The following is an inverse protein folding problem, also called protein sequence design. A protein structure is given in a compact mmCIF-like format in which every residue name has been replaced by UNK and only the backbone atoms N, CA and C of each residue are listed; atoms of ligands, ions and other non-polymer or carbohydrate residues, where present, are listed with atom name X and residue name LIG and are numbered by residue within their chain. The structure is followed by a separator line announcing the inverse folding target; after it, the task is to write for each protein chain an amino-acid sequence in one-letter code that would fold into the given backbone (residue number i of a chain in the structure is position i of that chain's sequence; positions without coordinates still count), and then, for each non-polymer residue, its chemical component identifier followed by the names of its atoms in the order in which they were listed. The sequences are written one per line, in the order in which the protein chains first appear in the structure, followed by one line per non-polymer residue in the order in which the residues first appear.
data_IF_410586878308
#
_entry.id   IF_410586878308
#
_cell.length_a   1.000
_cell.length_b   1.000
_cell.length_c   1.000
_cell.angle_alpha   90.00
_cell.angle_beta   90.00
_cell.angle_gamma   90.00
#
_symmetry.space_group_name_H-M   'P 1'
#
loop_
_entity.id
_entity.type
_entity.pdbx_description
1 polymer ?
#
# COMPACT_ATOMS: atom_id res chain seq x y z
N UNK A 1 29.67 -25.81 -6.34
CA UNK A 1 30.17 -25.31 -7.36
C UNK A 1 28.95 -26.02 -8.32
N UNK A 2 28.92 -27.72 -8.56
CA UNK A 2 28.31 -28.29 -9.47
C UNK A 2 26.49 -27.89 -9.75
N UNK A 3 26.71 -28.15 -8.25
CA UNK A 3 24.94 -28.03 -8.57
C UNK A 3 24.32 -26.46 -9.04
N UNK A 4 25.01 -25.63 -8.92
CA UNK A 4 24.14 -24.05 -8.97
C UNK A 4 25.23 -24.05 -10.99
N UNK A 5 25.78 -25.00 -11.61
CA UNK A 5 25.63 -24.91 -12.64
C UNK A 5 24.53 -25.75 -13.44
N UNK A 6 24.25 -26.69 -12.59
CA UNK A 6 22.95 -27.59 -12.87
C UNK A 6 21.86 -26.93 -12.56
N UNK A 7 21.73 -25.91 -12.05
CA UNK A 7 20.63 -25.31 -12.18
C UNK A 7 20.33 -23.91 -12.77
N UNK A 8 21.22 -23.13 -13.18
CA UNK A 8 21.48 -22.35 -14.19
C UNK A 8 21.55 -22.83 -15.65
N UNK A 9 21.80 -24.26 -15.57
CA UNK A 9 21.26 -24.73 -17.07
C UNK A 9 19.68 -25.19 -17.15
N UNK A 10 19.00 -25.09 -16.29
CA UNK A 10 17.70 -25.62 -15.76
C UNK A 10 16.53 -24.09 -16.86
N UNK A 11 16.03 -25.01 -17.35
CA UNK A 11 15.52 -23.59 -18.29
C UNK A 11 13.99 -22.89 -17.25
N UNK A 12 13.66 -23.65 -16.40
CA UNK A 12 12.64 -23.76 -15.29
C UNK A 12 13.47 -22.42 -14.15
N UNK A 13 14.68 -22.22 -14.01
CA UNK A 13 15.66 -21.89 -12.87
C UNK A 13 14.67 -20.63 -13.37
N UNK A 14 14.83 -19.55 -14.45
CA UNK A 14 14.33 -18.26 -13.83
C UNK A 14 13.15 -17.75 -12.97
N UNK A 15 12.47 -19.38 -13.46
CA UNK A 15 10.81 -18.85 -13.07
C UNK A 15 10.52 -18.96 -11.51
N UNK A 16 11.33 -20.04 -11.31
CA UNK A 16 11.37 -20.66 -9.76
C UNK A 16 12.26 -19.11 -8.76
N UNK A 17 13.43 -18.57 -9.34
CA UNK A 17 13.84 -17.42 -8.85
C UNK A 17 12.92 -16.32 -8.69
N UNK A 18 12.43 -16.11 -9.95
CA UNK A 18 11.23 -15.26 -9.42
C UNK A 18 10.29 -15.20 -9.06
N UNK A 19 9.60 -16.76 -8.40
CA UNK A 19 8.48 -17.11 -7.89
C UNK A 19 9.24 -16.72 -6.08
N UNK A 20 10.71 -17.35 -5.61
CA UNK A 20 11.01 -17.29 -4.67
C UNK A 20 11.44 -15.83 -4.58
N UNK A 21 11.92 -14.78 -5.06
CA UNK A 21 11.66 -13.17 -5.18
C UNK A 21 10.54 -12.56 -4.62
N UNK A 22 9.10 -13.30 -5.48
CA UNK A 22 7.90 -12.64 -5.23
C UNK A 22 7.67 -12.85 -3.83
N UNK A 23 7.70 -14.62 -3.61
CA UNK A 23 7.12 -14.86 -2.26
C UNK A 23 8.01 -14.07 -0.88
N UNK A 24 9.57 -13.64 -0.99
CA UNK A 24 10.26 -12.93 -0.10
C UNK A 24 10.13 -11.40 0.07
N UNK A 25 9.13 -10.96 -0.96
CA UNK A 25 8.92 -9.47 -1.15
C UNK A 25 7.86 -9.85 -0.52
N UNK A 26 6.31 -10.40 -0.65
CA UNK A 26 5.17 -10.50 -0.41
C UNK A 26 5.40 -10.53 1.44
N UNK A 27 6.12 -11.73 2.20
CA UNK A 27 6.26 -11.96 3.00
C UNK A 27 6.86 -10.50 3.74
N UNK A 28 7.86 -10.49 3.67
CA UNK A 28 8.41 -9.08 4.76
C UNK A 28 7.76 -7.93 4.08
N UNK A 29 7.16 -7.22 2.86
CA UNK A 29 5.86 -6.31 2.72
C UNK A 29 4.86 -6.20 3.85
N UNK A 30 3.88 -7.67 3.84
CA UNK A 30 3.20 -7.99 4.67
C UNK A 30 3.93 -7.71 6.15
N UNK A 31 5.33 -8.63 6.49
CA UNK A 31 5.91 -8.21 8.05
C UNK A 31 5.87 -6.64 8.60
N UNK A 32 6.43 -5.73 7.58
CA UNK A 32 6.49 -4.24 7.61
C UNK A 32 5.11 -3.45 7.71
N UNK A 33 3.84 -3.87 6.69
CA UNK A 33 2.83 -3.64 6.70
C UNK A 33 2.08 -3.70 8.35
N UNK A 34 2.45 -5.10 8.83
CA UNK A 34 1.59 -4.98 10.24
C UNK A 34 2.29 -4.72 11.16
N UNK A 35 3.42 -4.43 11.27
CA UNK A 35 4.52 -4.14 12.61
C UNK A 35 5.28 -3.04 12.45
N UNK A 36 5.47 -1.63 11.47
CA UNK A 36 5.88 -0.90 10.96
C UNK A 36 5.11 0.40 12.40
N UNK A 37 5.46 1.18 13.20
CA UNK A 37 4.60 2.16 13.90
C UNK A 37 4.54 3.66 12.86
N UNK A 38 3.62 3.83 13.21
CA UNK A 38 3.06 4.85 12.57
C UNK A 38 4.03 6.11 12.71
N UNK A 39 4.12 7.38 11.92
CA UNK A 39 5.23 8.28 12.10
C UNK A 39 7.00 7.88 12.01
N UNK A 40 7.24 6.30 11.40
CA UNK A 40 8.34 6.12 10.87
C UNK A 40 8.58 7.03 9.41
N UNK A 41 7.77 6.75 8.55
CA UNK A 41 7.55 7.51 7.23
C UNK A 41 7.00 8.89 7.56
N UNK A 42 7.88 9.88 7.25
CA UNK A 42 7.42 11.12 7.72
C UNK A 42 6.22 11.81 7.30
N UNK A 43 5.91 11.24 5.97
CA UNK A 43 4.31 11.04 5.45
C UNK A 43 3.40 10.25 5.49
N UNK A 44 3.69 9.30 6.37
CA UNK A 44 2.29 8.49 7.26
C UNK A 44 1.53 8.88 7.46
N UNK A 45 1.16 10.38 8.22
CA UNK A 45 -0.03 11.13 8.86
C UNK A 45 -0.50 11.38 7.44
N UNK A 46 -0.03 12.11 6.74
CA UNK A 46 -0.57 12.75 5.38
C UNK A 46 -0.98 11.98 4.65
N UNK A 47 -0.86 10.42 4.37
CA UNK A 47 -1.62 9.39 3.39
C UNK A 47 -2.52 8.86 4.13
N UNK A 48 -2.82 8.71 5.20
CA UNK A 48 -3.77 8.22 6.14
C UNK A 48 -5.43 9.62 6.32
N UNK A 49 -4.23 10.61 6.62
CA UNK A 49 -5.46 11.97 7.20
C UNK A 49 -6.10 12.16 5.93
N UNK A 50 -5.40 11.88 4.72
CA UNK A 50 -6.24 12.75 3.85
C UNK A 50 -6.43 11.88 2.96
N UNK A 51 -6.26 10.32 2.78
CA UNK A 51 -7.20 9.41 2.69
C UNK A 51 -8.58 9.31 3.42
N UNK A 52 -8.41 9.68 4.61
CA UNK A 52 -9.80 10.32 5.01
C UNK A 52 -10.70 10.82 4.80
N UNK A 53 -10.03 11.81 4.26
CA UNK A 53 -10.74 13.33 4.02
C UNK A 53 -11.25 12.88 2.88
N UNK A 54 -10.78 12.28 1.58
CA UNK A 54 -11.18 12.00 0.33
C UNK A 54 -12.29 10.65 0.95
N UNK A 55 -12.69 9.72 2.31
CA UNK A 55 -13.49 8.90 2.33
C UNK A 55 -14.90 9.35 2.74
N UNK A 56 -14.63 11.01 3.11
CA UNK A 56 -16.05 11.96 3.04
C UNK A 56 -16.75 12.52 1.82
N UNK A 57 -16.04 12.02 1.17
CA UNK A 57 -16.55 12.60 -0.55
C UNK A 57 -16.27 11.89 -1.49
N UNK A 58 -17.39 11.51 -2.85
CA UNK A 58 -16.81 11.19 -3.93
C UNK A 58 -15.96 11.81 -4.92
N UNK A 59 -15.67 13.34 -4.38
CA UNK A 59 -14.83 14.14 -5.59
C UNK A 59 -13.40 14.43 -4.64
N UNK A 60 -13.08 15.49 -4.85
CA UNK A 60 -11.89 16.04 -4.23
C UNK A 60 -12.38 17.04 -3.10
N UNK A 61 -12.06 16.55 -2.43
CA UNK A 61 -12.59 16.90 -0.34
C UNK A 61 -11.92 18.38 -1.02
N UNK A 62 -12.93 19.50 -0.37
CA UNK A 62 -12.80 20.81 0.17
C UNK A 62 -11.03 20.76 1.48
N UNK A 63 -10.81 22.21 1.20
CA UNK A 63 -10.01 22.41 2.04
C UNK A 63 -10.63 23.32 3.47
N UNK A 64 -10.63 22.30 4.46
CA UNK A 64 -10.91 22.60 5.90
C UNK A 64 -10.01 22.88 7.06
N UNK A 65 -10.17 22.98 8.04
CA UNK A 65 -9.59 23.78 9.33
C UNK A 65 -8.99 22.56 9.56
N UNK A 66 -9.27 21.07 9.78
CA UNK A 66 -8.69 19.97 10.09
C UNK A 66 -7.37 19.61 8.61
N UNK A 67 -7.69 20.04 7.29
CA UNK A 67 -6.84 19.30 6.79
C UNK A 67 -5.97 20.50 6.19
N UNK A 68 -5.92 21.53 6.88
CA UNK A 68 -4.88 23.04 6.52
C UNK A 68 -3.57 22.80 6.79
N UNK A 69 -3.17 21.60 7.85
CA UNK A 69 -1.68 21.67 8.08
C UNK A 69 -1.11 20.44 6.79
N UNK A 70 -2.50 19.92 5.89
CA UNK A 70 -1.42 18.93 4.92
C UNK A 70 -1.81 20.32 3.52
N UNK A 71 -1.57 21.49 3.55
CA UNK A 71 -1.75 22.17 2.29
C UNK A 71 -3.27 22.02 1.49
N UNK A 72 -2.93 22.56 0.60
CA UNK A 72 -3.84 22.56 -0.69
C UNK A 72 -4.35 21.37 -1.25
N UNK A 73 -5.30 20.64 -0.59
CA UNK A 73 -5.43 19.31 -0.76
C UNK A 73 -6.90 19.51 -1.95
N UNK A 74 -7.38 20.76 -2.16
CA UNK A 74 -8.23 20.66 -3.51
C UNK A 74 -7.81 20.66 -5.06
N UNK A 75 -6.13 20.88 -5.11
CA UNK A 75 -5.51 21.04 -6.15
C UNK A 75 -4.90 19.22 -6.17
N UNK A 76 -4.45 18.83 -5.58
CA UNK A 76 -4.27 17.16 -5.06
C UNK A 76 -4.46 16.04 -5.68
N UNK A 77 -5.31 16.01 -7.14
CA UNK A 77 -6.30 15.15 -7.35
C UNK A 77 -5.35 13.67 -7.82
N UNK A 78 -4.84 12.75 -6.53
CA UNK A 78 -4.22 11.64 -6.58
C UNK A 78 -5.55 10.48 -6.66
N UNK A 79 -5.51 9.75 -7.66
CA UNK A 79 -6.51 8.54 -7.35
C UNK A 79 -5.98 7.54 -6.34
N UNK A 80 -4.77 7.57 -6.36
CA UNK A 80 -4.71 6.43 -4.72
C UNK A 80 -4.75 6.68 -3.47
N UNK A 81 -5.15 8.53 -3.09
CA UNK A 81 -5.91 8.80 -2.08
C UNK A 81 -7.28 8.42 -2.37
N UNK A 82 -7.72 8.74 -3.16
CA UNK A 82 -9.32 8.48 -3.39
C UNK A 82 -9.85 6.88 -3.16
N UNK A 83 -9.01 6.13 -3.99
CA UNK A 83 -8.53 4.55 -3.90
C UNK A 83 -8.91 4.55 -2.11
N UNK A 84 -7.82 4.92 -2.05
CA UNK A 84 -7.92 4.98 -0.10
C UNK A 84 -8.96 5.05 0.89
N UNK A 85 -9.48 5.95 -0.15
CA UNK A 85 -10.90 6.71 0.83
C UNK A 85 -11.98 5.80 0.68
N UNK A 86 -12.01 4.97 -0.59
CA UNK A 86 -13.04 4.25 -0.69
C UNK A 86 -12.79 2.66 -0.01
N UNK A 87 -11.22 2.52 -0.05
CA UNK A 87 -10.93 1.06 0.68
C UNK A 87 -10.94 1.50 2.19
N UNK A 88 -11.35 2.32 2.89
CA UNK A 88 -11.47 2.66 4.32
C UNK A 88 -13.08 2.61 4.56
N UNK A 89 -13.97 2.97 3.42
CA UNK A 89 -15.27 3.19 3.60
C UNK A 89 -15.55 1.41 4.01
N UNK A 90 -14.83 0.48 2.48
CA UNK A 90 -15.30 -0.61 2.49
C UNK A 90 -15.09 -1.42 4.26
N UNK A 91 -14.10 -0.81 4.58
CA UNK A 91 -13.21 -1.40 5.96
C UNK A 91 -14.29 -1.42 7.21
N UNK A 92 -14.67 0.45 6.81
CA UNK A 92 -15.77 1.03 7.98
C UNK A 92 -16.95 -0.32 8.10
N UNK A 93 -17.59 -1.04 6.79
CA UNK A 93 -18.45 -1.37 6.23
C UNK A 93 -18.64 -2.80 6.75
N UNK A 94 -17.33 -3.40 6.48
CA UNK A 94 -17.14 -4.97 6.67
C UNK A 94 -16.32 -5.47 7.75
N UNK A 95 -14.99 -5.06 7.86
CA UNK A 95 -14.00 -5.61 8.56
C UNK A 95 -14.04 -4.87 9.99
N UNK A 96 -14.14 -3.35 10.04
CA UNK A 96 -13.35 -2.71 11.03
C UNK A 96 -12.49 -2.96 11.49
N UNK A 97 -11.51 -2.90 10.91
CA UNK A 97 -9.69 -3.21 11.03
C UNK A 97 -8.84 -1.98 11.59
N UNK A 98 -7.64 -1.93 12.01
CA UNK A 98 -7.13 -1.11 12.02
C UNK A 98 -6.90 -0.22 10.50
N UNK A 99 -7.40 1.38 10.46
CA UNK A 99 -7.20 2.02 9.00
C UNK A 99 -5.92 1.80 8.60
N UNK A 100 -4.54 2.12 9.31
CA UNK A 100 -3.18 2.39 9.06
C UNK A 100 -2.56 0.92 8.04
N UNK A 101 -3.21 -0.65 8.91
CA UNK A 101 -2.82 -1.47 8.22
C UNK A 101 -3.88 -2.04 7.07
N UNK A 102 -4.72 -1.77 7.00
CA UNK A 102 -5.58 -1.83 5.73
C UNK A 102 -5.02 -1.01 4.64
N UNK A 103 -4.65 0.32 4.65
CA UNK A 103 -4.18 0.72 3.85
C UNK A 103 -2.76 0.35 3.05
N UNK A 104 -1.94 0.23 4.37
CA UNK A 104 -0.46 -0.98 3.73
C UNK A 104 -0.68 -2.02 3.52
N UNK A 105 -1.64 -2.72 3.60
CA UNK A 105 -1.84 -3.83 3.07
C UNK A 105 -2.51 -3.88 1.72
N UNK A 106 -3.37 -3.32 1.44
CA UNK A 106 -3.75 -2.90 0.31
C UNK A 106 -2.85 -1.96 -0.78
N UNK A 107 -1.52 -1.77 -0.35
CA UNK A 107 -0.22 -1.06 -1.08
C UNK A 107 0.43 -2.26 -1.50
N UNK A 108 0.27 -2.95 -0.35
CA UNK A 108 1.11 -4.37 -0.79
C UNK A 108 0.51 -5.40 -2.21
N UNK A 109 -0.58 -5.20 -1.96
CA UNK A 109 -1.61 -6.12 -2.79
C UNK A 109 -1.43 -5.23 -4.33
N UNK A 110 -1.13 -4.21 -4.20
CA UNK A 110 -1.48 -3.29 -5.38
C UNK A 110 0.43 -3.39 -6.17
N UNK A 111 1.24 -3.62 -5.04
CA UNK A 111 2.93 -3.63 -5.33
C UNK A 111 3.36 -4.82 -6.04
N UNK A 112 2.51 -6.49 -5.46
CA UNK A 112 2.58 -7.55 -6.06
C UNK A 112 1.90 -7.58 -7.35
N UNK A 113 0.93 -6.53 -7.39
CA UNK A 113 0.04 -6.57 -8.96
C UNK A 113 1.05 -6.06 -10.21
N UNK A 114 1.91 -5.05 -9.38
CA UNK A 114 2.82 -4.60 -10.67
C UNK A 114 3.91 -5.88 -11.41
N UNK A 115 3.69 -6.49 -10.28
CA UNK A 115 5.06 -7.90 -10.70
C UNK A 115 4.28 -8.99 -11.52
N UNK A 116 3.25 -8.80 -11.95
CA UNK A 116 2.34 -9.92 -12.70
C UNK A 116 1.81 -9.39 -14.39
#
# INVERSE_FOLDING_TARGET
MKLFQKFAKNKKAPKILLGITILLFLLFSIYLALNLRMGVSPDSYYHLEVSQAYSKTLGIPENTPETYQWRDITRIPYLSLWINGRILNLNEMTFNFDEVTVLRLSNVLTAVGTLI
#
